data_IF_187917830707
#
_entry.id   IF_187917830707
#
_cell.length_a   1.000
_cell.length_b   1.000
_cell.length_c   1.000
_cell.angle_alpha   90.00
_cell.angle_beta   90.00
_cell.angle_gamma   90.00
#
_symmetry.space_group_name_H-M   'P 1'
#
loop_
_entity.id
_entity.type
_entity.pdbx_description
1 polymer ?
#
# COMPACT_ATOMS: atom_id res chain seq x y z
N UNK A 1 5.73 -5.78 -16.62
CA UNK A 1 5.12 -6.33 -17.73
C UNK A 1 3.67 -7.10 -17.11
N UNK A 2 2.70 -8.22 -16.68
CA UNK A 2 1.86 -8.57 -16.75
C UNK A 2 1.64 -8.07 -15.27
N UNK A 3 2.29 -7.62 -14.04
CA UNK A 3 1.92 -7.18 -12.62
C UNK A 3 1.77 -5.56 -13.22
N UNK A 4 2.92 -4.97 -14.02
CA UNK A 4 2.69 -3.43 -14.29
C UNK A 4 1.20 -3.12 -15.24
N UNK A 5 0.50 -4.32 -15.85
CA UNK A 5 -0.43 -4.04 -16.27
C UNK A 5 -1.65 -4.14 -15.02
N UNK A 6 -1.44 -4.84 -14.47
CA UNK A 6 -2.44 -5.34 -13.21
C UNK A 6 -2.64 -3.85 -12.27
N UNK A 7 -1.25 -3.48 -12.09
CA UNK A 7 -1.02 -2.19 -11.04
C UNK A 7 -2.14 -0.86 -11.81
N UNK A 8 -1.83 -1.15 -13.22
CA UNK A 8 -2.38 0.43 -14.44
C UNK A 8 -4.02 -0.07 -14.08
N UNK A 9 -4.15 -1.43 -14.07
CA UNK A 9 -5.87 -1.60 -14.50
C UNK A 9 -5.93 -1.43 -12.66
N UNK A 10 -5.80 -1.72 -11.69
CA UNK A 10 -6.14 -1.56 -10.18
C UNK A 10 -6.51 0.01 -10.18
N UNK A 11 -5.79 0.64 -11.07
CA UNK A 11 -5.73 2.26 -10.82
C UNK A 11 -5.08 2.58 -9.46
N UNK A 12 -3.91 2.57 -9.35
CA UNK A 12 -3.73 2.55 -8.03
C UNK A 12 -2.05 3.50 -8.08
N UNK A 13 -2.82 4.35 -6.66
CA UNK A 13 -1.96 5.77 -6.42
C UNK A 13 -0.57 5.95 -6.85
N UNK A 14 -0.36 6.92 -7.52
CA UNK A 14 1.43 6.96 -7.58
C UNK A 14 2.08 7.08 -6.73
N UNK A 15 1.43 7.90 -5.55
CA UNK A 15 1.81 8.18 -4.08
C UNK A 15 2.08 6.91 -3.65
N UNK A 16 1.22 6.17 -3.33
CA UNK A 16 0.94 4.53 -2.64
C UNK A 16 2.03 4.09 -3.43
N UNK A 17 2.45 3.88 -4.72
CA UNK A 17 3.60 3.28 -5.33
C UNK A 17 5.29 3.86 -4.80
N UNK A 18 5.04 4.69 -4.43
CA UNK A 18 6.17 5.63 -4.31
C UNK A 18 6.69 5.92 -2.78
N UNK A 19 5.46 5.19 -2.03
CA UNK A 19 6.00 4.88 -0.57
C UNK A 19 7.26 4.33 -0.21
N UNK A 20 8.09 4.89 0.69
CA UNK A 20 9.48 4.20 1.28
C UNK A 20 8.90 3.04 1.99
N UNK A 21 9.99 1.93 1.55
CA UNK A 21 9.52 0.57 1.57
C UNK A 21 8.08 -0.31 0.86
N UNK A 22 7.81 0.63 0.26
CA UNK A 22 6.65 -0.30 -1.25
C UNK A 22 7.28 -0.77 -2.00
N UNK A 23 6.45 -1.78 -2.39
CA UNK A 23 6.92 -2.64 -3.83
C UNK A 23 5.92 -3.14 -4.45
N UNK A 24 6.40 -2.96 -6.05
CA UNK A 24 4.60 -3.90 -6.57
C UNK A 24 4.00 -5.27 -6.25
N UNK A 25 5.32 -5.92 -5.68
CA UNK A 25 4.39 -7.20 -4.84
C UNK A 25 2.94 -6.99 -4.28
N UNK A 26 3.98 -5.91 -3.17
CA UNK A 26 3.08 -5.32 -2.08
C UNK A 26 1.92 -4.83 -2.91
N UNK A 27 2.30 -3.96 -3.69
CA UNK A 27 1.34 -2.73 -4.17
C UNK A 27 0.22 -3.41 -5.10
N UNK A 28 0.19 -4.42 -5.88
CA UNK A 28 -0.56 -5.66 -6.22
C UNK A 28 -1.77 -6.48 -5.35
N UNK A 29 -0.69 -6.20 -4.04
CA UNK A 29 -1.58 -7.20 -2.95
C UNK A 29 -2.38 -6.55 -2.42
N UNK A 30 -2.14 -5.30 -2.23
CA UNK A 30 -3.00 -4.00 -1.50
C UNK A 30 -4.12 -3.99 -2.45
N UNK A 31 -4.06 -4.11 -3.77
CA UNK A 31 -5.33 -3.15 -5.01
C UNK A 31 -5.92 -4.61 -4.81
N UNK A 32 -5.62 -5.87 -4.72
CA UNK A 32 -6.57 -7.23 -4.36
C UNK A 32 -7.57 -7.15 -3.30
N UNK A 33 -6.80 -6.69 -2.26
CA UNK A 33 -7.82 -5.63 -0.92
C UNK A 33 -8.67 -4.59 -1.09
N UNK A 34 -8.64 -3.87 -2.31
CA UNK A 34 -9.45 -2.85 -2.82
C UNK A 34 -8.43 -1.42 -1.84
N UNK A 35 -6.83 -1.45 -1.54
CA UNK A 35 -6.41 -0.71 -1.41
C UNK A 35 -5.86 -0.01 -2.19
N UNK A 36 -5.99 0.82 -2.93
CA UNK A 36 -5.45 2.09 -3.93
C UNK A 36 -4.84 3.43 -3.65
N UNK A 37 -5.01 3.78 -2.74
CA UNK A 37 -4.89 5.30 -2.26
C UNK A 37 -4.12 5.13 -0.69
N UNK A 38 -3.27 6.13 -0.90
CA UNK A 38 -3.00 6.26 0.72
C UNK A 38 -3.54 6.09 1.48
N UNK A 39 -5.00 7.01 1.21
CA UNK A 39 -5.81 7.36 2.42
C UNK A 39 -6.77 5.87 2.96
N UNK A 40 -7.07 5.09 1.86
CA UNK A 40 -6.99 3.98 2.27
C UNK A 40 -6.36 2.83 2.93
N UNK A 41 -4.87 2.72 2.63
CA UNK A 41 -3.87 2.45 3.25
C UNK A 41 -3.86 2.76 5.03
N UNK A 42 -3.91 4.36 4.71
CA UNK A 42 -3.74 4.62 6.25
C UNK A 42 -4.83 4.15 7.34
N UNK A 43 -5.99 4.06 6.51
CA UNK A 43 -7.17 3.68 7.57
C UNK A 43 -6.95 1.55 8.31
N UNK A 44 -6.16 1.55 7.29
CA UNK A 44 -6.00 0.04 7.93
C UNK A 44 -5.11 -0.14 8.60
N UNK A 45 -5.59 -1.77 9.35
CA UNK A 45 -4.68 -1.66 10.47
C UNK A 45 -3.53 -2.83 10.19
N UNK A 46 -2.58 -2.99 10.95
CA UNK A 46 -1.46 -4.07 10.83
C UNK A 46 -2.35 -5.44 10.49
N UNK A 47 -2.66 -5.84 11.45
CA UNK A 47 -3.71 -6.95 11.10
C UNK A 47 -3.94 -7.32 9.84
N UNK A 48 -4.72 -6.13 9.41
CA UNK A 48 -5.47 -6.26 7.91
C UNK A 48 -4.75 -6.50 6.59
N UNK A 49 -3.20 -6.18 6.90
CA UNK A 49 -1.72 -6.40 6.14
C UNK A 49 -1.19 -7.69 6.38
N UNK A 50 -1.59 -8.59 7.10
CA UNK A 50 -0.63 -9.25 8.32
C UNK A 50 -0.69 -10.84 7.33
N UNK A 51 -1.76 -10.72 6.39
CA UNK A 51 -1.79 -12.00 5.43
C UNK A 51 -1.22 -11.64 3.96
N UNK A 52 -0.96 -10.67 3.31
CA UNK A 52 -0.01 -10.21 2.47
C UNK A 52 1.35 -11.24 2.88
N UNK A 53 1.30 -12.01 1.78
CA UNK A 53 2.96 -12.78 1.51
C UNK A 53 4.48 -11.64 1.19
N UNK A 54 5.03 -11.79 1.79
CA UNK A 54 6.31 -10.84 1.71
C UNK A 54 6.11 -9.43 2.36
N UNK A 55 5.10 -9.45 3.37
CA UNK A 55 5.16 -8.46 3.97
C UNK A 55 4.80 -8.75 5.48
N UNK A 56 6.01 -8.29 6.07
CA UNK A 56 5.91 -8.86 7.64
C UNK A 56 5.24 -7.20 8.38
N UNK A 57 4.99 -7.79 9.95
CA UNK A 57 4.40 -6.65 10.64
C UNK A 57 4.52 -5.14 10.64
N UNK A 58 5.99 -5.51 10.80
CA UNK A 58 6.98 -4.03 10.85
C UNK A 58 6.58 -3.45 9.65
N UNK A 59 7.12 -4.15 8.59
CA UNK A 59 6.52 -3.43 6.96
C UNK A 59 5.33 -3.14 7.01
N UNK A 60 4.48 -4.01 7.57
CA UNK A 60 2.93 -2.86 7.62
C UNK A 60 2.34 -2.02 8.18
N UNK A 61 3.60 -1.50 9.35
CA UNK A 61 3.05 -1.07 10.49
C UNK A 61 3.91 0.62 9.54
N UNK A 62 5.23 -0.31 9.13
CA UNK A 62 5.74 1.00 8.61
C UNK A 62 4.72 1.87 7.16
N UNK A 63 4.54 1.07 6.56
CA UNK A 63 3.80 1.33 5.18
C UNK A 63 2.56 2.11 5.86
N UNK A 64 1.89 1.81 6.99
CA UNK A 64 0.63 2.37 7.30
C UNK A 64 1.10 4.00 8.09
N UNK A 65 2.02 3.98 8.78
CA UNK A 65 2.57 4.91 9.59
C UNK A 65 3.16 6.28 8.12
N UNK A 66 3.67 5.09 6.77
CA UNK A 66 4.41 6.43 6.22
C UNK A 66 2.82 6.69 5.76
N UNK A 67 1.68 6.23 4.91
CA UNK A 67 0.63 6.90 4.46
C UNK A 67 0.05 7.85 5.40
N UNK A 68 -0.04 7.46 7.18
CA UNK A 68 -0.42 8.62 7.63
C UNK A 68 0.13 9.85 7.68
N UNK A 69 1.24 9.50 7.56
CA UNK A 69 2.19 10.88 7.98
C UNK A 69 1.75 11.67 6.83
N UNK A 70 1.88 11.27 5.61
CA UNK A 70 1.40 11.68 4.02
C UNK A 70 -0.33 12.03 4.01
N UNK A 71 -0.76 11.52 4.68
CA UNK A 71 -2.37 11.76 4.33
C UNK A 71 -2.66 13.03 5.27
N UNK A 72 -2.18 12.73 6.89
CA UNK A 72 -2.83 13.23 7.82
C UNK A 72 -1.92 14.47 8.50
N UNK A 73 -0.96 15.02 7.65
CA UNK A 73 0.21 15.78 8.30
C UNK A 73 0.35 16.30 7.32
N UNK A 74 0.28 15.93 5.79
CA UNK A 74 0.95 16.93 4.47
C UNK A 74 -0.50 17.56 4.37
N UNK A 75 -0.59 18.78 4.36
CA UNK A 75 -1.50 19.68 3.63
C UNK A 75 -1.10 20.16 2.23
#
# INVERSE_FOLDING_TARGET
LAEEEALKKAKIEDRLLNLEGMNRHIAFKLAEKQITTLEDLAEQGVDDLADIEGLSAEQAADLIMAARNICWFTE
#
